data_IF_561232403501
#
_entry.id   IF_561232403501
#
_cell.length_a   1.000
_cell.length_b   1.000
_cell.length_c   1.000
_cell.angle_alpha   90.00
_cell.angle_beta   90.00
_cell.angle_gamma   90.00
#
_symmetry.space_group_name_H-M   'P 1'
#
loop_
_entity.id
_entity.type
_entity.pdbx_description
1 polymer ?
#
# COMPACT_ATOMS: atom_id res chain seq x y z
N UNK A 1 -8.49 1.99 -21.57
CA UNK A 1 -8.02 2.35 -20.14
C UNK A 1 -7.97 1.57 -19.42
N UNK A 2 -6.90 0.71 -18.25
CA UNK A 2 -6.74 -0.58 -17.63
C UNK A 2 -6.93 0.13 -16.54
N UNK A 3 -7.69 -0.50 -15.72
CA UNK A 3 -7.98 -0.13 -13.94
C UNK A 3 -7.10 -1.75 -13.08
N UNK A 4 -6.37 -1.26 -12.68
CA UNK A 4 -5.67 -1.89 -11.18
C UNK A 4 -6.34 -1.97 -10.32
N UNK A 5 -6.85 -2.93 -9.91
CA UNK A 5 -7.58 -3.56 -8.62
C UNK A 5 -6.32 -3.99 -7.24
N UNK A 6 -5.75 -3.01 -6.11
CA UNK A 6 -4.93 -3.29 -5.45
C UNK A 6 -5.46 -4.67 -4.72
N UNK A 7 -4.97 -5.48 -4.09
CA UNK A 7 -5.08 -6.29 -2.78
C UNK A 7 -4.19 -5.60 -1.35
N UNK A 8 -4.74 -5.95 -0.39
CA UNK A 8 -3.87 -5.78 1.15
C UNK A 8 -2.07 -6.19 0.42
N UNK A 9 -1.87 -7.37 0.09
CA UNK A 9 -0.83 -7.70 -0.48
C UNK A 9 0.09 -6.91 -1.53
N UNK A 10 -0.42 -6.50 -2.53
CA UNK A 10 -0.12 -5.38 -3.13
C UNK A 10 0.87 -4.05 -2.07
N UNK A 11 -0.34 -3.81 -1.63
CA UNK A 11 -0.06 -2.50 -0.41
C UNK A 11 1.51 -3.10 0.39
N UNK A 12 1.53 -4.04 1.39
CA UNK A 12 2.72 -4.67 1.68
C UNK A 12 4.27 -4.54 1.08
N UNK A 13 4.09 -5.02 0.14
CA UNK A 13 5.03 -5.02 -0.87
C UNK A 13 5.46 -3.20 -1.24
N UNK A 14 4.97 -1.76 -0.90
CA UNK A 14 5.27 -1.19 -0.78
C UNK A 14 5.97 -0.39 0.15
N UNK A 15 5.82 -0.99 1.41
CA UNK A 15 6.59 -0.53 2.74
C UNK A 15 7.32 -1.96 3.14
N UNK A 16 6.88 -3.41 2.73
CA UNK A 16 8.55 -4.67 2.92
C UNK A 16 9.09 -4.89 1.41
N UNK A 17 10.29 -5.28 1.91
CA UNK A 17 10.90 -5.54 0.52
C UNK A 17 10.69 -7.30 0.80
N UNK A 18 10.46 -7.52 -0.34
CA UNK A 18 9.39 -9.11 -0.76
C UNK A 18 9.53 -9.06 -2.47
N UNK A 19 9.46 -10.70 -2.75
CA UNK A 19 9.09 -10.76 -4.41
C UNK A 19 8.01 -10.52 -4.96
N UNK A 20 8.75 -9.17 -5.84
CA UNK A 20 7.68 -8.81 -6.31
C UNK A 20 7.53 -7.41 -5.88
N UNK A 21 8.25 -7.01 -5.10
CA UNK A 21 8.36 -5.29 -4.66
C UNK A 21 8.84 -4.67 -5.87
N UNK A 22 9.69 -4.65 -6.65
CA UNK A 22 10.22 -4.04 -7.33
C UNK A 22 8.93 -3.56 -8.88
N UNK A 23 8.34 -4.63 -9.27
CA UNK A 23 7.39 -4.88 -9.85
C UNK A 23 5.96 -3.95 -8.98
N UNK A 24 5.72 -3.76 -8.11
CA UNK A 24 4.83 -2.92 -7.58
C UNK A 24 5.16 -1.58 -7.08
N UNK A 25 6.70 -1.33 -7.08
CA UNK A 25 7.37 0.52 -7.07
C UNK A 25 6.95 0.42 -8.86
N UNK A 26 7.35 0.14 -9.83
CA UNK A 26 7.12 0.26 -10.85
C UNK A 26 5.52 0.42 -11.50
N UNK A 27 4.83 -0.33 -10.95
CA UNK A 27 3.16 -0.25 -10.98
C UNK A 27 3.12 1.43 -10.28
N UNK A 28 3.58 1.48 -9.24
CA UNK A 28 3.16 2.92 -8.47
C UNK A 28 3.81 3.96 -9.23
N UNK A 29 4.68 4.20 -10.07
CA UNK A 29 5.40 5.29 -10.61
C UNK A 29 5.19 5.39 -11.52
N UNK A 30 4.36 4.75 -12.59
CA UNK A 30 3.70 4.93 -13.99
C UNK A 30 2.21 5.99 -13.99
N UNK A 31 1.68 6.63 -12.80
CA UNK A 31 1.10 7.02 -12.52
C UNK A 31 -0.48 6.51 -13.26
N UNK A 32 -0.85 5.30 -13.03
CA UNK A 32 -1.74 3.90 -13.45
C UNK A 32 -2.68 4.55 -12.75
N UNK A 33 -4.17 4.43 -13.15
CA UNK A 33 -5.20 4.58 -12.00
C UNK A 33 -5.38 3.10 -11.38
N UNK A 34 -5.51 3.35 -10.30
CA UNK A 34 -5.60 2.51 -9.20
C UNK A 34 -6.75 2.26 -8.51
N UNK A 35 -7.35 1.07 -8.10
CA UNK A 35 -8.26 1.15 -6.78
C UNK A 35 -7.86 -0.16 -5.85
N UNK A 36 -8.67 0.24 -4.65
CA UNK A 36 -8.49 -0.82 -3.81
C UNK A 36 -9.81 -0.59 -2.55
N UNK A 37 -9.93 -1.59 -2.09
CA UNK A 37 -10.93 -1.91 -1.55
C UNK A 37 -10.47 -1.17 0.47
N UNK A 38 -11.34 -0.48 1.20
CA UNK A 38 -10.46 0.10 2.55
C UNK A 38 -10.19 -0.96 3.11
N UNK A 39 -10.98 -2.15 3.26
CA UNK A 39 -10.61 -3.21 3.94
C UNK A 39 -8.73 -3.54 3.78
N UNK A 40 -8.21 -3.43 2.59
CA UNK A 40 -6.72 -3.69 2.03
C UNK A 40 -5.96 -2.92 3.26
N UNK A 41 -6.43 -1.80 3.13
CA UNK A 41 -5.13 -0.65 3.96
C UNK A 41 -5.49 -1.10 5.54
N UNK A 42 -6.86 -1.35 5.92
CA UNK A 42 -6.75 -2.20 7.62
C UNK A 42 -5.92 -3.38 7.64
N UNK A 43 -6.32 -4.09 6.77
CA UNK A 43 -5.28 -5.29 6.91
C UNK A 43 -4.10 -5.20 7.07
N UNK A 44 -3.35 -4.21 5.85
CA UNK A 44 -1.68 -3.64 6.05
C UNK A 44 -1.46 -3.17 7.27
N UNK A 45 -2.44 -1.94 7.99
CA UNK A 45 -2.03 -1.71 8.99
C UNK A 45 -2.27 -2.36 10.30
N UNK A 46 -2.85 -3.35 10.24
CA UNK A 46 -3.00 -4.18 11.27
C UNK A 46 -1.56 -5.24 11.65
N UNK A 47 -1.46 -5.64 10.66
CA UNK A 47 -0.02 -6.22 10.02
C UNK A 47 1.16 -5.49 10.02
N UNK A 48 1.38 -4.07 10.29
CA UNK A 48 2.27 -3.12 9.98
C UNK A 48 2.55 -3.25 12.44
N UNK A 49 1.68 -2.87 12.48
CA UNK A 49 1.60 -2.45 14.25
C UNK A 49 1.90 -3.87 14.69
N UNK A 50 1.66 -5.35 14.38
CA UNK A 50 2.25 -7.02 14.46
C UNK A 50 3.29 -6.94 14.42
N UNK A 51 3.95 -6.63 13.65
CA UNK A 51 5.63 -6.76 12.54
C UNK A 51 5.82 -5.59 12.22
N UNK A 52 6.21 -4.29 13.25
CA UNK A 52 6.11 -3.05 12.62
C UNK A 52 8.50 -3.03 12.06
N UNK A 53 7.46 -2.66 10.56
CA UNK A 53 8.98 -2.34 9.70
C UNK A 53 9.64 -1.51 10.20
N UNK A 54 11.31 -0.87 10.40
CA UNK A 54 12.51 -0.37 10.51
C UNK A 54 11.72 1.48 10.70
N UNK A 55 11.05 1.56 9.70
CA UNK A 55 10.62 3.27 9.28
C UNK A 55 9.23 3.08 9.86
N UNK A 56 8.32 2.13 10.86
CA UNK A 56 7.13 2.32 11.19
C UNK A 56 6.35 3.55 11.14
N UNK A 57 6.83 4.98 11.88
CA UNK A 57 6.28 5.85 11.86
C UNK A 57 5.79 6.30 10.54
N UNK A 58 7.07 6.60 9.83
CA UNK A 58 6.77 7.24 8.30
C UNK A 58 5.74 5.88 7.38
N UNK A 59 5.89 4.39 7.90
CA UNK A 59 4.64 4.06 6.77
C UNK A 59 3.42 4.17 7.32
N UNK A 60 2.94 4.60 9.14
CA UNK A 60 2.05 4.77 9.50
C UNK A 60 1.58 6.32 8.85
N UNK A 61 2.56 7.10 8.71
CA UNK A 61 1.69 8.53 8.05
C UNK A 61 1.64 8.08 6.84
N UNK A 62 2.33 7.28 5.59
CA UNK A 62 1.72 7.46 4.69
C UNK A 62 0.87 6.30 4.28
N UNK A 63 0.38 5.49 4.80
CA UNK A 63 -1.11 4.72 4.85
C UNK A 63 -2.09 5.76 5.42
N UNK A 64 -2.02 6.11 6.45
CA UNK A 64 -2.86 7.54 6.64
C UNK A 64 -3.32 8.54 5.54
N UNK A 65 -1.90 8.88 5.31
CA UNK A 65 -2.17 9.85 3.65
C UNK A 65 -3.13 9.19 2.51
N UNK A 66 -2.86 8.29 2.10
CA UNK A 66 -3.52 6.98 1.23
C UNK A 66 -4.68 6.71 1.65
N UNK A 67 -4.92 6.56 3.05
CA UNK A 67 -6.38 6.08 3.31
C UNK A 67 -7.40 7.63 3.43
N UNK A 68 -6.81 8.95 3.72
CA UNK A 68 -7.45 9.84 3.69
C UNK A 68 -7.65 10.55 2.12
N UNK A 69 -6.83 9.94 0.85
CA UNK A 69 -6.94 10.53 -0.33
C UNK A 69 -7.98 9.11 -0.76
N UNK A 70 -8.16 8.46 0.23
CA UNK A 70 -9.43 7.00 -0.75
C UNK A 70 -11.11 7.73 -0.14
N UNK A 71 -11.04 8.82 0.51
CA UNK A 71 -12.20 9.27 1.25
C UNK A 71 -12.76 10.06 0.44
N UNK A 72 -11.72 10.83 0.11
CA UNK A 72 -11.90 12.45 -0.66
C UNK A 72 -12.12 12.12 -1.99
#
# INVERSE_FOLDING_TARGET
MILYYLDASAWVKRYYQESGTAWMQDLFAHNRTMACASLGLIEVMATSVLNPPPNFVLVLLYLLYDAFLMVV
#
